data_IF_922545463538
#
_entry.id   IF_922545463538
#
_cell.length_a   1.000
_cell.length_b   1.000
_cell.length_c   1.000
_cell.angle_alpha   90.00
_cell.angle_beta   90.00
_cell.angle_gamma   90.00
#
_symmetry.space_group_name_H-M   'P 1'
#
loop_
_entity.id
_entity.type
_entity.pdbx_description
1 polymer ?
#
# COMPACT_ATOMS: atom_id res chain seq x y z
N UNK A 1 75.00 -20.47 -54.43
CA UNK A 1 74.88 -19.57 -53.26
C UNK A 1 73.21 -19.80 -52.31
N UNK A 2 72.59 -21.87 -52.61
CA UNK A 2 71.72 -22.46 -52.08
C UNK A 2 72.07 -22.89 -50.68
N UNK A 3 73.05 -23.05 -50.12
CA UNK A 3 72.86 -23.40 -48.49
C UNK A 3 72.86 -22.39 -47.59
N UNK A 4 73.06 -20.85 -47.71
CA UNK A 4 73.01 -20.07 -46.60
C UNK A 4 71.41 -19.72 -46.54
N UNK A 5 70.61 -20.46 -47.39
CA UNK A 5 68.75 -19.88 -47.59
C UNK A 5 68.05 -20.12 -46.27
N UNK A 6 68.45 -22.16 -46.47
CA UNK A 6 68.12 -23.51 -45.41
C UNK A 6 68.03 -23.11 -44.28
N UNK A 7 69.21 -22.41 -43.71
CA UNK A 7 69.52 -22.37 -41.90
C UNK A 7 68.50 -21.07 -41.98
N UNK A 8 68.29 -20.33 -42.68
CA UNK A 8 67.16 -19.25 -42.05
C UNK A 8 65.55 -19.86 -41.69
N UNK A 9 65.55 -20.52 -42.63
CA UNK A 9 63.69 -20.89 -42.47
C UNK A 9 64.06 -21.87 -41.52
N UNK A 10 65.07 -22.88 -41.06
CA UNK A 10 64.92 -23.60 -40.00
C UNK A 10 64.96 -22.92 -38.55
N UNK A 11 65.65 -21.97 -38.02
CA UNK A 11 65.51 -21.12 -36.50
C UNK A 11 64.20 -20.27 -36.95
N UNK A 12 63.51 -20.09 -38.16
CA UNK A 12 62.29 -19.13 -37.69
C UNK A 12 61.29 -20.30 -37.46
N UNK A 13 61.22 -21.45 -37.92
CA UNK A 13 60.38 -22.72 -37.53
C UNK A 13 60.75 -23.03 -36.39
N UNK A 14 61.85 -23.09 -35.34
CA UNK A 14 62.24 -23.67 -34.35
C UNK A 14 61.78 -22.39 -33.24
N UNK A 15 61.92 -21.19 -34.04
CA UNK A 15 61.49 -20.37 -32.56
C UNK A 15 59.51 -19.75 -32.53
N UNK A 16 59.11 -20.14 -33.73
CA UNK A 16 57.69 -20.25 -33.56
C UNK A 16 57.07 -21.29 -33.04
N UNK A 17 57.58 -22.52 -33.07
CA UNK A 17 57.01 -23.55 -32.23
C UNK A 17 57.55 -23.48 -30.88
N UNK A 18 58.53 -22.95 -30.55
CA UNK A 18 58.94 -22.56 -29.08
C UNK A 18 58.12 -21.46 -28.39
N UNK A 19 57.51 -20.70 -28.85
CA UNK A 19 56.11 -19.17 -29.29
C UNK A 19 55.06 -20.03 -28.68
N UNK A 20 54.84 -21.15 -29.42
CA UNK A 20 53.31 -22.06 -29.46
C UNK A 20 53.28 -22.32 -28.11
N UNK A 21 54.72 -23.38 -28.18
CA UNK A 21 54.42 -25.07 -27.06
C UNK A 21 54.52 -24.05 -25.33
N UNK A 22 55.10 -22.25 -25.31
CA UNK A 22 54.96 -21.50 -24.39
C UNK A 22 53.70 -20.89 -23.95
N UNK A 23 52.75 -20.44 -25.12
CA UNK A 23 51.38 -20.00 -25.10
C UNK A 23 50.42 -20.92 -24.38
N UNK A 24 50.94 -22.52 -25.06
CA UNK A 24 49.69 -23.64 -24.98
C UNK A 24 49.86 -23.66 -23.10
N UNK A 25 51.58 -23.93 -22.73
CA UNK A 25 51.54 -24.26 -21.41
C UNK A 25 51.01 -23.06 -20.49
N UNK A 26 51.22 -21.92 -20.34
CA UNK A 26 50.36 -20.67 -20.24
C UNK A 26 48.95 -20.42 -20.15
N UNK A 27 48.20 -21.23 -20.75
CA UNK A 27 46.95 -21.16 -21.15
C UNK A 27 46.52 -22.50 -20.37
N UNK A 28 47.12 -23.80 -20.22
CA UNK A 28 46.72 -24.87 -19.70
C UNK A 28 46.83 -24.35 -17.57
N UNK A 29 48.10 -23.25 -17.73
CA UNK A 29 48.52 -23.10 -16.00
C UNK A 29 47.02 -22.13 -15.77
N UNK A 30 46.32 -21.55 -16.73
CA UNK A 30 45.27 -20.67 -16.51
C UNK A 30 43.95 -20.90 -16.41
N UNK A 31 44.20 -22.43 -16.93
CA UNK A 31 42.63 -22.96 -17.17
C UNK A 31 42.71 -24.03 -15.57
N UNK A 32 44.30 -24.22 -15.12
CA UNK A 32 43.73 -24.99 -13.87
C UNK A 32 43.77 -24.16 -12.54
N UNK A 33 44.48 -23.07 -12.79
CA UNK A 33 44.18 -21.98 -11.74
C UNK A 33 42.40 -21.47 -11.89
N UNK A 34 42.19 -21.77 -12.51
CA UNK A 34 40.45 -20.89 -12.63
C UNK A 34 39.32 -22.03 -12.39
N UNK A 35 39.49 -23.25 -12.40
CA UNK A 35 38.95 -24.99 -11.64
C UNK A 35 39.37 -24.81 -10.27
N UNK A 36 40.25 -24.55 -9.60
CA UNK A 36 41.12 -23.95 -8.71
C UNK A 36 39.98 -23.57 -7.22
N UNK A 37 40.30 -22.54 -7.93
CA UNK A 37 39.42 -21.08 -7.35
C UNK A 37 37.73 -21.28 -7.43
N UNK A 38 36.78 -22.02 -8.47
CA UNK A 38 35.79 -22.48 -8.81
C UNK A 38 35.47 -23.75 -7.84
N UNK A 39 36.02 -24.71 -7.25
CA UNK A 39 36.20 -25.48 -6.00
C UNK A 39 36.21 -24.79 -4.93
N UNK A 40 36.99 -23.27 -4.49
CA UNK A 40 37.19 -22.98 -3.54
C UNK A 40 35.67 -22.43 -3.24
N UNK A 41 35.32 -21.81 -4.33
CA UNK A 41 34.14 -20.99 -3.99
C UNK A 41 32.97 -21.91 -4.01
N UNK A 42 32.88 -22.76 -4.31
CA UNK A 42 31.61 -24.19 -4.43
C UNK A 42 31.69 -24.86 -2.35
N UNK A 43 32.78 -24.61 -1.83
CA UNK A 43 33.11 -24.96 -0.90
C UNK A 43 33.04 -23.52 0.17
N UNK A 44 33.11 -23.13 -0.06
CA UNK A 44 32.53 -21.38 0.74
C UNK A 44 31.11 -21.25 0.97
N UNK A 45 30.25 -21.43 -0.17
CA UNK A 45 28.83 -21.64 -0.42
C UNK A 45 28.53 -22.69 0.46
N UNK A 46 29.04 -23.77 0.34
CA UNK A 46 28.36 -24.91 1.01
C UNK A 46 28.58 -24.47 2.25
N UNK A 47 29.89 -24.40 3.02
CA UNK A 47 29.84 -23.97 4.47
C UNK A 47 29.21 -23.00 4.76
N UNK A 48 28.96 -21.82 4.34
CA UNK A 48 27.89 -20.91 4.63
C UNK A 48 26.39 -20.98 4.60
N UNK A 49 25.72 -22.34 3.84
CA UNK A 49 24.55 -22.33 3.54
C UNK A 49 24.38 -23.60 4.84
N UNK A 50 25.44 -24.16 5.11
CA UNK A 50 25.59 -24.92 6.70
C UNK A 50 25.40 -24.43 7.65
N UNK A 51 26.18 -23.22 8.06
CA UNK A 51 25.87 -21.87 9.05
C UNK A 51 24.48 -21.66 9.16
N UNK A 52 23.78 -21.29 8.30
CA UNK A 52 22.82 -20.54 8.00
C UNK A 52 21.73 -21.42 8.44
N UNK A 53 21.72 -22.93 8.04
CA UNK A 53 20.85 -24.12 8.69
C UNK A 53 20.77 -24.29 10.29
N UNK A 54 21.68 -24.32 10.62
CA UNK A 54 22.60 -24.43 11.68
C UNK A 54 21.70 -22.82 12.50
N UNK A 55 22.23 -21.78 12.58
CA UNK A 55 21.80 -20.58 13.23
C UNK A 55 19.97 -20.67 13.16
N UNK A 56 19.54 -20.87 11.95
CA UNK A 56 18.24 -21.07 11.49
C UNK A 56 17.42 -21.75 12.99
N UNK A 57 17.70 -23.40 12.98
CA UNK A 57 17.48 -24.26 14.14
C UNK A 57 17.62 -23.82 15.77
N UNK A 58 18.80 -22.87 15.68
CA UNK A 58 18.81 -22.53 17.01
C UNK A 58 17.92 -21.30 17.68
N UNK A 59 17.73 -20.48 16.40
CA UNK A 59 16.80 -19.17 17.15
C UNK A 59 15.22 -20.46 17.01
N UNK A 60 14.72 -21.31 15.94
CA UNK A 60 13.10 -22.34 16.09
C UNK A 60 13.26 -22.80 17.30
N UNK A 61 14.34 -23.01 17.51
CA UNK A 61 14.37 -23.97 19.59
C UNK A 61 14.23 -22.91 20.73
N UNK A 62 15.06 -21.56 20.47
CA UNK A 62 14.70 -20.67 21.34
C UNK A 62 13.12 -20.41 21.09
N UNK A 63 12.49 -19.61 20.30
CA UNK A 63 11.34 -19.67 20.04
C UNK A 63 10.61 -20.49 20.56
N UNK A 64 10.76 -21.48 20.69
CA UNK A 64 9.61 -22.79 21.01
C UNK A 64 9.55 -22.62 22.17
N UNK A 65 10.78 -22.60 23.18
CA UNK A 65 11.28 -22.58 24.88
C UNK A 65 10.47 -21.38 25.74
N UNK A 66 10.51 -19.97 24.40
CA UNK A 66 9.88 -18.42 24.76
C UNK A 66 8.40 -18.85 24.81
N UNK A 67 7.52 -19.69 23.90
CA UNK A 67 6.61 -19.93 23.57
C UNK A 67 5.78 -20.63 24.92
N UNK A 68 6.62 -21.86 25.43
CA UNK A 68 5.84 -22.32 26.58
C UNK A 68 5.97 -21.95 27.97
N UNK A 69 6.85 -20.92 28.00
CA UNK A 69 6.99 -20.14 28.91
C UNK A 69 6.12 -18.70 29.78
N UNK A 70 5.82 -18.58 28.63
CA UNK A 70 4.51 -17.38 28.34
C UNK A 70 2.82 -17.72 28.33
N UNK A 71 3.01 -19.02 27.85
CA UNK A 71 1.81 -19.52 28.11
C UNK A 71 1.54 -20.11 29.33
N UNK A 72 2.26 -20.26 30.15
CA UNK A 72 2.29 -20.86 31.39
C UNK A 72 1.91 -19.53 32.44
N UNK A 73 2.25 -18.79 32.14
CA UNK A 73 2.02 -17.16 32.99
C UNK A 73 0.62 -16.69 32.66
N UNK A 74 0.01 -17.09 31.83
CA UNK A 74 -1.42 -16.73 31.39
C UNK A 74 -2.23 -16.77 31.44
N UNK A 75 -2.22 -18.15 32.59
CA UNK A 75 -3.60 -18.55 33.20
C UNK A 75 -3.72 -18.65 34.52
N UNK A 76 -2.43 -17.40 35.33
CA UNK A 76 -3.11 -17.07 36.55
C UNK A 76 -3.54 -15.64 36.97
N UNK A 77 -3.75 -14.86 35.99
CA UNK A 77 -4.26 -13.33 36.02
C UNK A 77 -6.14 -13.70 35.95
N UNK A 78 -6.62 -13.27 37.02
CA UNK A 78 -8.24 -13.45 36.48
C UNK A 78 -8.07 -11.77 36.53
N UNK A 79 -8.66 -11.36 34.96
CA UNK A 79 -9.17 -9.83 34.69
C UNK A 79 -10.27 -9.55 35.84
N UNK A 80 -10.25 -8.39 36.48
CA UNK A 80 -11.92 -7.78 36.98
C UNK A 80 -12.99 -7.64 35.57
N UNK A 81 -14.43 -8.20 36.05
CA UNK A 81 -15.43 -8.19 34.91
C UNK A 81 -15.07 -6.70 34.93
N UNK A 82 -14.80 -5.74 33.27
CA UNK A 82 -15.00 -4.69 32.76
C UNK A 82 -16.68 -4.80 32.16
N UNK A 83 -17.92 -4.21 32.70
CA UNK A 83 -18.70 -3.71 32.63
C UNK A 83 -18.59 -3.22 30.83
N UNK A 84 -19.29 -4.42 29.78
CA UNK A 84 -19.19 -3.42 28.16
C UNK A 84 -20.08 -2.46 28.64
N UNK A 85 -19.57 -1.19 28.11
CA UNK A 85 -20.33 -0.05 27.26
C UNK A 85 -20.24 -1.11 26.22
N UNK A 86 -21.71 -0.95 25.41
CA UNK A 86 -22.45 -1.64 24.69
C UNK A 86 -21.84 -0.68 23.58
N UNK A 87 -20.54 -1.00 22.68
CA UNK A 87 -20.11 0.11 21.16
C UNK A 87 -21.76 0.12 21.04
N UNK A 88 -21.93 1.35 20.55
CA UNK A 88 -22.74 1.69 19.80
C UNK A 88 -22.04 1.30 18.00
N UNK A 89 -21.79 0.06 17.58
CA UNK A 89 -22.06 -0.61 16.45
C UNK A 89 -22.60 0.47 15.22
N UNK A 90 -22.21 1.43 14.24
CA UNK A 90 -22.76 2.69 13.57
C UNK A 90 -23.16 1.28 12.66
N UNK A 91 -24.06 1.06 12.94
CA UNK A 91 -25.50 0.54 12.03
C UNK A 91 -26.07 1.53 11.33
N UNK A 92 -26.05 1.74 9.66
CA UNK A 92 -27.02 2.39 8.72
C UNK A 92 -28.28 2.47 9.60
N UNK A 93 -28.43 3.90 9.66
CA UNK A 93 -29.80 4.68 10.64
C UNK A 93 -31.03 3.94 9.82
N UNK A 94 -32.20 3.27 10.93
CA UNK A 94 -32.94 2.72 9.75
C UNK A 94 -33.80 3.77 9.03
N UNK A 95 -33.78 5.20 9.47
CA UNK A 95 -33.96 6.39 8.66
C UNK A 95 -33.14 6.04 7.10
N UNK A 96 -32.42 5.94 7.31
CA UNK A 96 -31.22 5.95 5.87
C UNK A 96 -31.82 4.13 4.50
N UNK A 97 -32.12 3.55 5.54
CA UNK A 97 -32.61 2.42 4.96
C UNK A 97 -33.71 2.49 4.79
N UNK A 98 -34.82 3.19 5.24
CA UNK A 98 -36.24 3.55 4.78
C UNK A 98 -35.86 4.49 3.71
N UNK A 99 -35.18 5.18 3.61
CA UNK A 99 -34.75 5.98 1.94
C UNK A 99 -34.35 5.41 1.12
N UNK A 100 -33.98 3.77 1.01
CA UNK A 100 -33.48 3.08 0.33
C UNK A 100 -32.25 3.54 0.03
N UNK A 101 -30.91 4.64 0.71
CA UNK A 101 -29.62 4.72 0.83
C UNK A 101 -28.85 4.15 0.80
N UNK A 102 -28.77 2.32 1.47
CA UNK A 102 -27.86 1.62 1.54
C UNK A 102 -27.48 0.91 0.08
N UNK A 103 -28.83 0.93 -0.44
CA UNK A 103 -29.32 0.40 -1.77
C UNK A 103 -27.74 1.26 -2.68
N UNK A 104 -27.57 2.65 -2.72
CA UNK A 104 -26.45 3.19 -3.44
C UNK A 104 -25.09 2.90 -3.15
N UNK A 105 -24.61 2.47 -1.56
CA UNK A 105 -23.16 2.15 -1.64
C UNK A 105 -23.15 1.16 -2.93
N UNK A 106 -21.53 1.59 -3.27
CA UNK A 106 -21.20 0.50 -4.27
C UNK A 106 -19.81 -0.03 -3.74
N UNK A 107 -19.24 0.58 -2.62
CA UNK A 107 -18.09 -0.23 -2.41
C UNK A 107 -18.16 -0.12 -0.69
N UNK A 108 -17.27 -1.52 -0.05
CA UNK A 108 -17.11 -1.45 1.12
C UNK A 108 -15.47 -1.57 1.44
N UNK A 109 -14.34 -0.86 2.27
CA UNK A 109 -13.41 -0.55 2.30
C UNK A 109 -12.99 -0.62 4.28
N UNK A 110 -11.90 -1.47 3.96
CA UNK A 110 -11.57 -1.31 5.45
C UNK A 110 -10.17 -1.32 5.28
N UNK A 111 -9.76 0.02 6.46
CA UNK A 111 -8.57 0.46 6.58
C UNK A 111 -7.84 0.26 7.91
N UNK A 112 -6.76 0.07 7.93
CA UNK A 112 -5.83 -0.23 9.61
C UNK A 112 -4.52 0.89 9.12
N UNK A 113 -4.65 2.25 9.92
CA UNK A 113 -2.82 3.02 9.98
C UNK A 113 -1.97 2.08 10.30
N UNK A 114 -1.05 1.74 9.41
CA UNK A 114 0.31 1.67 10.19
C UNK A 114 1.34 2.55 10.51
N UNK A 115 2.09 2.36 11.85
CA UNK A 115 3.13 3.07 11.94
C UNK A 115 4.06 3.23 10.89
N UNK A 116 5.28 3.96 11.01
CA UNK A 116 6.09 4.47 9.82
C UNK A 116 7.23 3.74 10.00
N UNK A 117 7.51 3.04 11.28
CA UNK A 117 8.67 2.32 11.79
C UNK A 117 9.06 1.49 10.81
N UNK A 118 9.69 0.95 9.86
CA UNK A 118 10.63 0.65 9.08
C UNK A 118 10.21 -0.33 7.61
N UNK A 119 8.86 0.99 7.31
CA UNK A 119 8.18 1.14 5.89
C UNK A 119 8.60 1.15 4.74
N UNK A 120 9.99 1.70 4.84
CA UNK A 120 11.00 1.68 4.08
C UNK A 120 11.50 0.59 3.21
N UNK A 121 11.63 -0.65 4.60
CA UNK A 121 12.31 -1.92 4.09
C UNK A 121 11.53 -2.92 3.28
N UNK A 122 11.51 -3.98 2.58
CA UNK A 122 11.62 -4.92 2.27
C UNK A 122 11.11 -5.75 3.03
N UNK A 123 11.88 -6.15 3.69
CA UNK A 123 11.40 -6.94 4.75
C UNK A 123 10.82 -7.04 5.55
N UNK A 124 10.43 -5.85 5.96
CA UNK A 124 9.42 -4.98 7.14
C UNK A 124 8.33 -5.91 6.23
N UNK A 125 8.29 -4.68 5.17
CA UNK A 125 6.90 -5.31 4.11
C UNK A 125 6.21 -7.00 4.11
N UNK A 126 7.04 -7.74 3.84
CA UNK A 126 7.14 -9.24 3.73
C UNK A 126 6.81 -9.78 4.80
N UNK A 127 7.44 -9.10 6.17
CA UNK A 127 7.33 -9.78 7.46
C UNK A 127 5.49 -9.92 7.99
N UNK A 128 4.78 -8.21 7.36
CA UNK A 128 3.56 -8.35 7.44
C UNK A 128 2.85 -8.83 6.94
N UNK A 129 3.18 -9.17 5.46
CA UNK A 129 2.35 -9.99 4.70
C UNK A 129 2.33 -11.35 4.68
N UNK A 130 3.34 -12.08 5.17
CA UNK A 130 3.42 -12.92 5.99
C UNK A 130 2.59 -13.12 7.49
N UNK A 131 2.71 -11.88 7.98
CA UNK A 131 1.52 -12.60 9.12
C UNK A 131 -0.18 -12.20 8.64
N UNK A 132 -0.27 -11.34 7.42
CA UNK A 132 -1.71 -11.57 6.84
C UNK A 132 -2.05 -12.57 6.63
N UNK A 133 -1.21 -13.84 6.03
CA UNK A 133 -1.48 -15.35 5.54
C UNK A 133 -1.43 -15.80 6.17
N UNK A 134 -0.96 -15.91 7.42
CA UNK A 134 -0.56 -16.85 8.81
C UNK A 134 -2.08 -16.16 9.49
N UNK A 135 -2.88 -15.03 8.84
CA UNK A 135 -3.67 -14.97 10.09
C UNK A 135 -5.08 -14.98 9.02
N UNK A 136 -5.07 -15.11 8.16
CA UNK A 136 -6.34 -15.64 6.92
C UNK A 136 -6.08 -17.37 6.99
N UNK A 137 -5.10 -17.81 6.98
CA UNK A 137 -5.35 -19.40 7.16
C UNK A 137 -5.91 -19.89 8.62
N UNK A 138 -5.77 -18.78 9.91
CA UNK A 138 -6.29 -19.37 10.94
C UNK A 138 -7.37 -18.99 11.07
N UNK A 139 -8.39 -17.44 10.44
CA UNK A 139 -9.76 -17.28 10.02
C UNK A 139 -10.83 -17.81 9.27
N UNK A 140 -9.79 -18.83 8.33
CA UNK A 140 -10.76 -19.88 7.30
C UNK A 140 -11.19 -18.69 6.14
N UNK A 141 -10.12 -17.47 5.40
CA UNK A 141 -10.50 -16.77 4.79
C UNK A 141 -9.31 -17.02 3.92
N UNK A 142 -9.26 -17.55 2.25
CA UNK A 142 -8.64 -17.70 1.48
C UNK A 142 -8.03 -16.39 1.10
N UNK A 143 -6.73 -16.32 0.72
CA UNK A 143 -6.26 -15.59 0.11
C UNK A 143 -5.24 -15.97 -1.28
N UNK A 144 -5.07 -14.82 -2.28
CA UNK A 144 -4.86 -15.28 -3.00
C UNK A 144 -3.68 -14.25 -3.80
N UNK A 145 -2.10 -14.63 -3.54
CA UNK A 145 -1.52 -13.61 -3.89
C UNK A 145 -1.26 -13.17 -5.14
N UNK A 146 -1.01 -11.77 -5.52
CA UNK A 146 -1.10 -11.24 -6.63
C UNK A 146 0.57 -11.21 -7.28
N UNK A 147 1.17 -12.41 -8.28
CA UNK A 147 1.87 -12.08 -8.55
C UNK A 147 2.14 -11.47 -9.58
N UNK A 148 3.96 -11.05 -9.46
CA UNK A 148 4.23 -9.68 -9.99
C UNK A 148 3.46 -8.19 -9.99
N UNK A 149 3.35 -7.98 -8.98
CA UNK A 149 2.19 -6.76 -8.56
C UNK A 149 3.16 -5.67 -8.62
N UNK A 150 3.03 -4.81 -9.91
CA UNK A 150 3.82 -3.93 -9.93
C UNK A 150 3.37 -2.63 -8.74
N UNK A 151 4.29 -2.12 -8.14
CA UNK A 151 4.34 -0.94 -6.89
C UNK A 151 4.19 0.02 -7.96
N UNK A 152 3.00 0.33 -7.69
CA UNK A 152 2.40 1.91 -8.31
C UNK A 152 3.53 3.09 -7.25
N UNK A 153 4.01 4.16 -7.73
CA UNK A 153 4.34 5.40 -6.97
C UNK A 153 3.80 6.83 -7.47
N UNK A 154 3.49 7.86 -6.61
CA UNK A 154 2.64 8.81 -7.05
C UNK A 154 3.12 9.97 -6.36
N UNK A 155 2.77 10.71 -6.66
CA UNK A 155 2.88 12.02 -6.22
C UNK A 155 1.32 12.18 -5.83
N UNK A 156 0.98 12.44 -4.55
CA UNK A 156 -0.41 12.88 -3.99
C UNK A 156 -0.82 14.72 -3.26
N UNK A 157 -1.50 15.60 -4.25
CA UNK A 157 -1.42 16.46 -3.80
C UNK A 157 -3.27 16.80 -2.99
N UNK A 158 -3.00 17.87 -1.67
CA UNK A 158 -4.32 18.22 -1.50
C UNK A 158 -4.51 19.22 -1.58
N UNK A 159 -5.55 19.61 -1.74
CA UNK A 159 -6.09 21.27 -2.23
C UNK A 159 -6.98 22.15 -1.56
N UNK A 160 -7.15 22.93 -0.92
CA UNK A 160 -8.33 23.65 -0.19
C UNK A 160 -7.65 25.45 -0.52
N UNK A 161 -8.63 25.48 0.36
CA UNK A 161 -8.96 27.53 0.01
C UNK A 161 -8.22 27.90 1.33
N UNK A 162 -7.25 29.36 1.18
CA UNK A 162 -6.80 29.63 2.52
C UNK A 162 -7.44 29.21 4.02
N UNK A 163 -8.91 29.29 3.70
CA UNK A 163 -9.84 29.87 4.65
C UNK A 163 -10.11 28.33 4.52
N UNK A 164 -9.81 27.05 4.47
CA UNK A 164 -9.30 25.66 4.69
C UNK A 164 -11.25 25.13 4.43
N UNK A 165 -12.09 25.79 3.57
CA UNK A 165 -13.59 25.70 3.12
C UNK A 165 -14.24 24.73 2.28
N UNK A 166 -12.97 23.62 1.89
CA UNK A 166 -13.27 22.23 1.56
C UNK A 166 -13.29 21.35 3.22
N UNK A 167 -12.39 21.35 3.77
CA UNK A 167 -11.95 20.43 4.82
C UNK A 167 -13.54 20.99 6.08
N UNK A 168 -13.65 21.98 6.10
CA UNK A 168 -14.82 22.90 7.04
C UNK A 168 -16.07 21.94 6.39
N UNK A 169 -16.12 21.79 5.41
CA UNK A 169 -17.35 21.51 4.44
C UNK A 169 -17.40 20.06 4.48
N UNK A 170 -16.52 18.89 5.30
CA UNK A 170 -16.04 17.94 4.78
C UNK A 170 -15.76 17.08 3.73
N UNK A 171 -15.11 18.26 2.93
CA UNK A 171 -14.72 17.97 0.91
C UNK A 171 -13.23 17.98 1.19
N UNK A 172 -12.75 16.97 0.57
CA UNK A 172 -11.20 16.62 0.35
C UNK A 172 -11.12 16.82 -1.00
N UNK A 173 -10.71 17.80 -1.44
CA UNK A 173 -9.90 17.89 -3.13
C UNK A 173 -8.43 17.96 -3.23
N UNK A 174 -8.54 16.30 -4.07
CA UNK A 174 -6.95 15.79 -4.26
C UNK A 174 -6.55 15.52 -5.54
N UNK A 175 -5.06 15.81 -5.81
CA UNK A 175 -4.69 15.37 -7.19
C UNK A 175 -3.74 14.49 -6.85
N UNK A 176 -3.72 13.60 -7.99
CA UNK A 176 -3.12 12.05 -7.93
C UNK A 176 -1.72 12.10 -9.57
N UNK A 177 -0.96 12.28 -9.19
CA UNK A 177 0.63 12.44 -10.41
C UNK A 177 0.70 10.96 -10.29
N UNK A 178 0.98 10.05 -11.28
CA UNK A 178 1.15 8.68 -11.47
C UNK A 178 2.91 8.87 -11.59
N UNK A 179 4.06 7.98 -11.31
CA UNK A 179 5.02 8.20 -11.75
C UNK A 179 5.80 6.91 -11.53
N UNK A 180 6.52 6.92 -13.39
CA UNK A 180 7.34 5.83 -13.79
C UNK A 180 8.61 6.12 -13.44
N UNK A 181 9.13 5.36 -12.45
CA UNK A 181 10.97 6.07 -11.73
C UNK A 181 10.89 7.18 -11.44
N UNK A 182 11.55 8.36 -12.11
CA UNK A 182 11.68 9.45 -11.81
C UNK A 182 10.80 10.40 -12.65
N UNK A 183 10.00 9.78 -13.60
CA UNK A 183 9.30 10.35 -14.72
C UNK A 183 8.08 10.60 -13.98
N UNK A 184 7.13 11.65 -13.97
CA UNK A 184 5.62 11.99 -14.15
C UNK A 184 5.02 12.00 -15.24
N UNK A 185 3.78 11.62 -14.70
CA UNK A 185 3.06 11.11 -16.82
C UNK A 185 2.16 12.73 -17.10
N UNK A 186 1.89 13.02 -17.88
CA UNK A 186 1.41 14.14 -18.09
C UNK A 186 -0.21 14.03 -17.68
N UNK A 187 -0.72 13.07 -17.51
CA UNK A 187 -2.42 13.06 -16.78
C UNK A 187 -2.19 12.89 -14.75
N UNK A 188 -2.95 13.04 -14.58
CA UNK A 188 -3.29 12.88 -13.29
C UNK A 188 -5.00 12.47 -13.12
N UNK A 189 -5.15 11.95 -11.71
CA UNK A 189 -6.35 11.45 -10.98
C UNK A 189 -6.30 13.08 -10.51
N UNK A 190 -8.07 13.40 -10.53
CA UNK A 190 -8.49 14.57 -9.69
C UNK A 190 -9.80 13.59 -8.80
N UNK A 191 -9.52 14.12 -7.31
CA UNK A 191 -10.45 13.28 -6.59
C UNK A 191 -11.12 14.77 -5.61
N UNK A 192 -12.59 14.62 -6.03
CA UNK A 192 -13.30 15.61 -5.03
C UNK A 192 -14.23 14.53 -3.94
N UNK A 193 -13.87 14.33 -2.78
CA UNK A 193 -14.72 13.68 -1.62
C UNK A 193 -15.37 14.06 -0.94
N UNK A 194 -16.99 14.12 -0.71
CA UNK A 194 -17.41 14.25 0.26
C UNK A 194 -17.54 13.14 1.96
N UNK A 195 -16.93 13.35 3.34
CA UNK A 195 -16.90 12.06 3.82
C UNK A 195 -17.30 12.87 4.99
N UNK A 196 -18.26 11.74 5.38
CA UNK A 196 -19.68 12.17 6.69
C UNK A 196 -19.83 10.98 7.81
N UNK A 197 -19.79 11.07 8.65
CA UNK A 197 -20.64 10.22 9.64
C UNK A 197 -21.82 9.99 9.18
N UNK A 198 -22.54 10.05 8.67
CA UNK A 198 -23.69 9.99 8.00
C UNK A 198 -24.04 9.48 6.30
N UNK A 199 -24.47 8.22 6.04
CA UNK A 199 -24.50 8.10 4.49
C UNK A 199 -25.52 9.48 4.46
N UNK A 200 -26.37 10.04 4.86
CA UNK A 200 -26.93 10.97 4.14
C UNK A 200 -26.23 12.43 4.06
N UNK A 201 -25.76 12.65 4.82
CA UNK A 201 -24.93 13.90 4.97
C UNK A 201 -23.44 13.63 3.95
N UNK A 202 -22.85 12.44 3.55
CA UNK A 202 -22.21 12.29 2.42
C UNK A 202 -22.47 12.20 0.98
N UNK A 203 -23.60 12.62 1.21
CA UNK A 203 -24.74 12.61 -0.25
C UNK A 203 -24.97 14.17 -0.21
N UNK A 204 -24.79 15.34 0.56
CA UNK A 204 -25.28 16.70 0.89
C UNK A 204 -24.27 17.24 -0.57
N UNK A 205 -22.96 17.14 -0.72
CA UNK A 205 -22.30 17.09 -1.95
C UNK A 205 -22.40 15.69 -3.26
N UNK A 206 -23.05 16.02 -4.12
CA UNK A 206 -22.85 14.73 -5.04
C UNK A 206 -21.88 15.55 -6.17
N UNK A 207 -20.58 14.85 -6.40
CA UNK A 207 -19.92 14.94 -7.20
C UNK A 207 -20.21 15.08 -8.56
N UNK A 208 -20.94 15.28 -8.78
CA UNK A 208 -21.16 15.19 -10.17
C UNK A 208 -20.10 15.96 -11.05
N UNK A 209 -19.80 15.54 -11.91
CA UNK A 209 -18.59 16.36 -12.74
C UNK A 209 -19.12 17.11 -13.85
N UNK A 210 -18.36 17.88 -14.69
CA UNK A 210 -19.22 18.88 -15.48
C UNK A 210 -17.90 18.98 -15.96
N UNK A 211 -18.14 18.25 -17.73
CA UNK A 211 -17.00 18.90 -18.61
C UNK A 211 -16.37 17.37 -19.36
N UNK A 212 -15.50 17.23 -20.34
CA UNK A 212 -14.68 16.18 -21.01
C UNK A 212 -14.65 14.99 -20.65
N UNK A 213 -14.18 14.95 -19.33
CA UNK A 213 -13.39 14.36 -18.44
C UNK A 213 -14.61 12.70 -18.32
N UNK A 214 -13.69 11.73 -18.07
CA UNK A 214 -15.15 10.31 -17.42
C UNK A 214 -15.03 10.50 -15.89
N UNK A 215 -15.67 10.67 -15.64
CA UNK A 215 -16.21 10.38 -13.95
C UNK A 215 -16.50 8.90 -13.46
N UNK A 216 -15.82 8.25 -12.23
CA UNK A 216 -16.16 7.41 -11.80
C UNK A 216 -16.69 7.82 -10.27
N UNK A 217 -17.89 7.67 -10.42
CA UNK A 217 -18.86 7.78 -8.69
C UNK A 217 -18.68 6.46 -8.06
N UNK A 218 -18.10 6.39 -6.86
CA UNK A 218 -17.71 5.50 -5.57
C UNK A 218 -18.71 5.77 -4.61
N UNK A 219 -19.40 5.65 -4.08
CA UNK A 219 -20.22 5.86 -2.69
C UNK A 219 -19.98 4.51 -1.69
N UNK A 220 -18.61 4.92 -0.88
CA UNK A 220 -18.29 3.99 0.18
C UNK A 220 -18.65 4.16 1.65
N UNK A 221 -18.91 2.92 1.93
CA UNK A 221 -18.85 2.37 3.30
C UNK A 221 -17.05 2.35 4.04
N UNK A 222 -17.00 3.43 4.46
CA UNK A 222 -15.13 3.12 4.79
C UNK A 222 -15.55 2.42 6.46
N UNK A 223 -14.62 1.29 7.06
CA UNK A 223 -14.82 1.06 8.10
C UNK A 223 -13.33 0.93 8.61
N UNK A 224 -12.87 1.69 9.75
CA UNK A 224 -11.70 2.24 10.40
C UNK A 224 -11.41 1.51 11.51
N UNK A 225 -10.25 1.76 12.47
CA UNK A 225 -10.19 1.00 13.47
C UNK A 225 -11.30 1.86 14.18
N UNK A 226 -12.29 1.88 15.77
CA UNK A 226 -12.47 2.48 16.48
C UNK A 226 -11.17 2.75 17.40
N UNK A 227 -12.18 2.93 18.94
CA UNK A 227 -10.79 3.78 19.70
C UNK A 227 -10.25 2.60 20.59
N UNK A 228 -10.52 1.54 20.77
CA UNK A 228 -9.87 0.41 20.73
C UNK A 228 -9.50 -0.52 19.77
N UNK A 229 -8.32 -1.38 20.58
CA UNK A 229 -8.46 -2.85 19.28
C UNK A 229 -9.68 -4.01 19.51
N UNK A 230 -9.68 -4.25 18.34
CA UNK A 230 -11.19 -5.04 18.03
C UNK A 230 -12.25 -4.24 17.42
N UNK A 231 -12.38 -2.83 18.11
CA UNK A 231 -13.60 -1.95 17.56
C UNK A 231 -13.41 -1.12 16.45
N UNK A 232 -14.25 -0.77 16.22
CA UNK A 232 -14.59 -0.48 14.68
C UNK A 232 -15.42 1.14 14.62
N UNK A 233 -15.25 2.32 13.56
CA UNK A 233 -16.04 3.40 13.41
C UNK A 233 -16.31 3.18 11.93
N UNK A 234 -17.23 3.99 11.04
CA UNK A 234 -17.90 3.85 10.05
C UNK A 234 -18.16 4.95 9.61
N UNK A 235 -17.83 5.35 8.54
CA UNK A 235 -17.56 6.71 7.99
C UNK A 235 -18.13 6.34 6.28
N UNK A 236 -18.60 7.25 5.76
CA UNK A 236 -19.42 7.15 4.71
C UNK A 236 -18.61 8.19 4.05
N UNK A 237 -18.26 7.74 2.44
CA UNK A 237 -17.71 9.08 1.79
C UNK A 237 -17.97 8.92 -0.11
N UNK A 238 -18.38 9.97 -0.51
CA UNK A 238 -19.09 10.03 -1.99
C UNK A 238 -17.97 10.71 -2.55
N UNK A 239 -17.19 10.09 -3.41
CA UNK A 239 -16.36 10.06 -4.21
C UNK A 239 -16.59 10.75 -6.00
N UNK A 240 -16.58 11.55 -6.04
CA UNK A 240 -15.98 11.76 -7.83
C UNK A 240 -14.66 12.19 -8.06
N UNK A 241 -14.37 10.91 -9.03
CA UNK A 241 -12.91 10.61 -9.18
C UNK A 241 -12.56 10.79 -11.26
N UNK A 242 -12.01 12.05 -11.45
CA UNK A 242 -11.22 12.18 -13.27
C UNK A 242 -10.56 11.80 -12.95
N UNK A 243 -10.31 10.39 -14.25
CA UNK A 243 -9.26 9.73 -14.22
C UNK A 243 -8.77 10.82 -15.75
N UNK A 244 -7.06 10.33 -16.15
CA UNK A 244 -6.80 10.87 -16.90
C UNK A 244 -7.18 12.61 -17.78
N UNK A 245 -6.86 13.60 -16.24
CA UNK A 245 -6.95 15.05 -16.91
C UNK A 245 -5.32 15.63 -16.86
N UNK A 246 -5.44 16.00 -17.65
CA UNK A 246 -4.13 16.83 -18.26
C UNK A 246 -3.27 17.16 -17.24
N UNK A 247 -1.88 17.21 -17.13
CA UNK A 247 -1.36 17.87 -15.73
C UNK A 247 -1.89 19.84 -16.13
N UNK A 248 -1.72 19.88 -17.14
CA UNK A 248 -1.44 21.73 -17.59
C UNK A 248 -2.88 22.02 -17.25
N UNK A 249 -4.17 21.43 -17.33
CA UNK A 249 -5.45 22.05 -17.18
C UNK A 249 -5.64 21.43 -15.42
N UNK A 250 -5.28 21.46 -14.67
CA UNK A 250 -5.33 21.47 -13.09
C UNK A 250 -5.19 22.20 -12.54
N UNK A 251 -6.49 23.06 -12.60
CA UNK A 251 -7.00 24.28 -12.12
C UNK A 251 -5.66 25.46 -12.11
N UNK A 252 -7.04 26.28 -13.11
CA UNK A 252 -6.07 27.81 -13.06
C UNK A 252 -6.11 28.44 -11.40
N UNK A 253 -6.20 27.76 -10.35
CA UNK A 253 -5.81 27.95 -9.39
C UNK A 253 -7.08 28.78 -8.46
N UNK A 254 -8.25 28.77 -8.89
CA UNK A 254 -9.29 29.54 -8.57
C UNK A 254 -10.73 28.57 -7.98
N UNK A 255 -11.21 28.90 -6.89
CA UNK A 255 -12.15 28.25 -6.72
C UNK A 255 -13.41 28.10 -8.12
N UNK A 256 -13.57 28.99 -8.97
CA UNK A 256 -14.03 28.91 -10.21
C UNK A 256 -14.09 27.99 -10.86
N UNK A 257 -12.58 27.75 -11.16
CA UNK A 257 -12.27 26.72 -11.86
C UNK A 257 -12.41 25.45 -11.58
N UNK A 258 -12.12 25.42 -10.30
CA UNK A 258 -12.83 23.56 -9.64
C UNK A 258 -14.28 23.55 -9.57
N UNK A 259 -14.67 24.46 -9.32
CA UNK A 259 -16.13 24.82 -9.14
C UNK A 259 -16.84 24.24 -10.64
N UNK A 260 -15.89 24.39 -11.86
CA UNK A 260 -16.04 23.89 -13.13
C UNK A 260 -15.79 22.77 -13.35
N UNK A 261 -15.29 21.96 -12.70
CA UNK A 261 -14.64 20.32 -12.38
C UNK A 261 -16.25 19.90 -11.63
N UNK A 262 -16.62 20.51 -10.89
CA UNK A 262 -17.35 19.84 -9.69
C UNK A 262 -18.78 21.00 -9.47
N UNK A 263 -19.31 21.06 -10.21
CA UNK A 263 -20.61 22.58 -9.89
C UNK A 263 -21.63 22.16 -9.05
N UNK A 264 -21.52 21.25 -7.87
CA UNK A 264 -21.79 20.88 -6.51
C UNK A 264 -21.35 21.92 -5.44
N UNK A 265 -19.83 22.69 -5.57
CA UNK A 265 -19.08 23.14 -4.98
C UNK A 265 -19.59 24.88 -4.91
N UNK A 266 -20.77 25.15 -5.75
CA UNK A 266 -21.12 26.32 -5.65
C UNK A 266 -22.55 26.64 -4.16
N UNK A 267 -22.37 25.31 -3.85
CA UNK A 267 -23.02 25.06 -2.33
C UNK A 267 -22.30 25.56 -1.06
N UNK A 268 -20.94 26.03 -1.55
CA UNK A 268 -19.67 26.19 -0.72
C UNK A 268 -20.33 27.64 0.09
N UNK A 269 -20.99 28.95 -1.09
CA UNK A 269 -21.13 30.17 -0.85
C UNK A 269 -19.86 30.53 0.01
N UNK A 270 -18.99 30.76 -1.04
CA UNK A 270 -17.69 31.17 -0.71
C UNK A 270 -17.45 31.90 -2.21
N UNK A 271 -16.59 32.89 -2.12
CA UNK A 271 -16.19 33.80 -3.55
C UNK A 271 -15.92 32.57 -4.50
N UNK A 272 -15.77 33.02 -5.70
CA UNK A 272 -15.67 32.34 -6.73
C UNK A 272 -14.09 32.16 -6.74
N UNK A 273 -13.43 33.57 -7.12
CA UNK A 273 -12.11 34.26 -7.06
C UNK A 273 -11.47 33.55 -6.01
N UNK A 274 -11.68 33.26 -4.91
CA UNK A 274 -10.75 32.77 -3.85
C UNK A 274 -9.86 31.53 -4.53
N UNK A 275 -9.06 31.76 -3.98
CA UNK A 275 -7.07 31.05 -4.96
C UNK A 275 -7.73 29.56 -4.00
N UNK A 276 -7.03 28.60 -4.91
CA UNK A 276 -7.30 27.17 -4.55
C UNK A 276 -6.15 26.75 -4.32
N UNK A 277 -5.06 26.30 -3.04
CA UNK A 277 -3.79 26.25 -3.23
C UNK A 277 -3.57 24.44 -2.49
N UNK A 278 -2.45 24.58 -2.85
CA UNK A 278 -1.81 22.77 -2.14
C UNK A 278 -1.67 23.40 -0.40
N UNK A 279 -2.12 22.63 0.40
CA UNK A 279 -2.21 22.52 1.59
C UNK A 279 -1.30 22.31 1.99
N UNK A 280 -0.47 23.47 2.77
CA UNK A 280 1.03 23.27 3.38
C UNK A 280 2.11 23.78 2.19
N UNK A 281 1.46 24.73 1.31
CA UNK A 281 2.41 24.63 -0.14
C UNK A 281 3.06 23.58 -0.53
N UNK A 282 4.01 24.14 -1.34
CA UNK A 282 4.77 22.83 -2.51
C UNK A 282 5.68 21.82 -1.90
N UNK A 283 5.87 22.14 -0.95
CA UNK A 283 6.46 21.60 -0.31
C UNK A 283 5.58 20.19 0.48
N UNK A 284 5.06 19.89 0.65
CA UNK A 284 3.93 19.42 1.72
C UNK A 284 3.14 18.33 0.44
N UNK A 285 4.14 17.72 -0.45
CA UNK A 285 3.13 17.05 -1.38
C UNK A 285 3.82 15.72 -0.04
N UNK A 286 3.08 14.74 -0.55
CA UNK A 286 3.04 13.08 -0.15
C UNK A 286 3.66 12.34 -0.89
N UNK A 287 4.56 11.76 -1.25
CA UNK A 287 5.47 10.53 -2.17
C UNK A 287 4.12 9.27 -1.58
N UNK A 288 3.31 9.04 -2.57
CA UNK A 288 2.89 7.37 -2.18
C UNK A 288 2.95 6.30 -2.95
N UNK A 289 3.18 5.21 -2.32
CA UNK A 289 3.64 3.76 -3.11
C UNK A 289 2.85 2.96 -2.49
N UNK A 290 1.90 2.29 -3.70
CA UNK A 290 0.94 1.29 -3.71
C UNK A 290 1.66 0.24 -3.46
N UNK A 291 0.99 -0.93 -2.71
CA UNK A 291 1.49 -1.88 -2.97
C UNK A 291 0.69 -3.40 -2.57
N UNK A 292 0.05 -3.96 -3.79
CA UNK A 292 -0.86 -4.90 -3.90
C UNK A 292 -0.34 -5.90 -3.23
N UNK A 293 -1.54 -6.91 -2.57
CA UNK A 293 -0.71 -7.92 -2.02
C UNK A 293 -1.77 -8.86 -2.51
N UNK A 294 -2.40 -8.97 -2.59
CA UNK A 294 -3.48 -9.93 -3.19
C UNK A 294 -5.05 -9.62 -2.56
N UNK A 295 -5.62 -10.90 -3.05
CA UNK A 295 -7.18 -10.35 -3.07
C UNK A 295 -7.39 -11.73 -1.80
N UNK A 296 -8.28 -11.12 -1.16
CA UNK A 296 -9.01 -12.06 0.41
C UNK A 296 -10.42 -12.30 -0.26
N UNK A 297 -10.90 -13.67 0.28
CA UNK A 297 -11.95 -14.40 -0.15
C UNK A 297 -13.13 -14.78 0.81
N UNK A 298 -14.41 -13.89 0.96
CA UNK A 298 -14.98 -14.18 2.46
C UNK A 298 -16.20 -14.57 2.16
N UNK A 299 -16.72 -15.01 0.89
CA UNK A 299 -17.75 -15.51 -0.01
C UNK A 299 -18.20 -15.38 -1.16
N UNK A 300 -18.85 -16.26 -2.04
CA UNK A 300 -19.07 -16.06 -3.28
C UNK A 300 -19.48 -14.50 -3.67
N UNK A 301 -18.86 -14.45 -4.28
CA UNK A 301 -19.11 -12.65 -4.73
C UNK A 301 -18.47 -11.93 -4.03
N UNK A 302 -17.76 -11.96 -2.57
CA UNK A 302 -17.40 -11.25 -2.22
C UNK A 302 -15.95 -11.52 -2.10
N UNK A 303 -14.96 -10.96 -2.87
CA UNK A 303 -13.72 -11.15 -3.31
C UNK A 303 -13.08 -9.34 -2.89
N UNK A 304 -12.39 -9.57 -1.95
CA UNK A 304 -11.63 -7.76 -1.25
C UNK A 304 -9.78 -7.92 -1.69
N UNK A 305 -10.01 -7.15 -2.98
CA UNK A 305 -8.42 -6.11 -3.13
C UNK A 305 -8.09 -5.93 -1.94
N UNK A 306 -6.37 -6.44 -1.49
CA UNK A 306 -5.72 -5.81 -0.75
C UNK A 306 -4.52 -5.52 -0.52
N UNK A 307 -3.77 -4.55 -0.20
CA UNK A 307 -2.90 -3.63 -0.40
C UNK A 307 -2.38 -2.42 0.81
N UNK A 308 -0.93 -2.33 0.83
CA UNK A 308 -0.34 -1.90 1.36
C UNK A 308 0.03 -0.57 0.92
N UNK A 309 -0.73 1.04 0.99
CA UNK A 309 -0.13 2.25 0.91
C UNK A 309 0.31 2.58 2.09
N UNK A 310 1.86 3.03 1.56
CA UNK A 310 2.64 3.92 2.46
C UNK A 310 3.35 5.39 1.70
N UNK A 311 2.72 6.22 3.07
CA UNK A 311 3.08 7.62 2.56
C UNK A 311 4.36 8.28 2.87
N UNK A 312 5.04 8.65 2.34
CA UNK A 312 6.21 9.13 2.48
C UNK A 312 6.45 10.92 2.38
N UNK A 313 7.56 11.48 3.32
CA UNK A 313 7.64 12.90 2.95
C UNK A 313 8.90 12.79 1.17
N UNK A 314 9.69 11.68 1.42
CA UNK A 314 10.62 11.68 0.21
C UNK A 314 10.90 9.64 0.45
N UNK A 315 11.78 9.41 -0.86
CA UNK A 315 12.16 8.18 -0.99
C UNK A 315 12.45 7.25 0.43
N UNK A 316 12.25 6.69 1.04
CA UNK A 316 12.65 6.19 2.35
C UNK A 316 12.72 6.93 3.79
N UNK A 317 11.35 8.11 3.65
CA UNK A 317 11.09 8.72 4.74
C UNK A 317 9.59 8.79 5.07
N UNK A 318 9.13 7.65 5.55
CA UNK A 318 7.42 6.77 5.40
C UNK A 318 7.58 7.85 6.82
N UNK A 319 6.09 8.25 6.54
CA UNK A 319 5.24 8.46 7.86
C UNK A 319 4.05 8.45 8.16
N UNK A 320 3.37 7.29 7.34
CA UNK A 320 2.19 6.55 7.61
C UNK A 320 2.15 5.35 6.63
N UNK A 321 1.77 4.30 7.08
CA UNK A 321 1.36 3.63 6.18
C UNK A 321 0.23 3.08 6.62
N UNK A 322 -1.01 2.49 5.19
CA UNK A 322 -2.16 1.94 5.72
C UNK A 322 -2.38 0.85 5.05
N UNK A 323 -2.69 -0.51 5.83
CA UNK A 323 -3.19 -1.99 5.18
C UNK A 323 -4.83 -1.76 5.22
N UNK A 324 -5.36 -1.88 3.36
CA UNK A 324 -6.24 -1.51 2.96
C UNK A 324 -7.26 -3.25 2.62
N UNK A 325 -8.29 -2.99 2.24
CA UNK A 325 -8.59 -4.13 1.68
C UNK A 325 -10.36 -3.54 1.27
N UNK A 326 -10.58 -4.01 0.13
CA UNK A 326 -12.12 -3.24 -0.29
C UNK A 326 -12.57 -3.97 -1.15
N UNK A 327 -13.93 -4.17 -1.58
CA UNK A 327 -14.76 -5.01 -2.38
C UNK A 327 -15.81 -4.27 -2.75
N UNK A 328 -16.10 -4.21 -4.25
CA UNK A 328 -17.49 -3.91 -4.90
C UNK A 328 -18.55 -4.36 -4.30
N UNK A 329 -19.79 -3.38 -3.96
CA UNK A 329 -21.33 -3.66 -3.41
C UNK A 329 -21.73 -3.65 -4.82
N UNK A 330 -22.72 -5.08 -4.91
CA UNK A 330 -23.36 -5.02 -6.37
C UNK A 330 -24.30 -5.91 -6.22
N UNK A 331 -25.60 -5.88 -7.10
CA UNK A 331 -26.83 -6.77 -7.02
C UNK A 331 -26.46 -8.30 -6.31
N UNK A 332 -25.52 -8.64 -7.28
CA UNK A 332 -24.87 -10.41 -7.01
C UNK A 332 -24.66 -10.33 -5.56
N UNK A 333 -24.21 -9.84 -4.85
CA UNK A 333 -23.34 -9.80 -3.50
C UNK A 333 -24.00 -8.99 -2.05
N UNK A 334 -24.76 -8.15 -2.75
CA UNK A 334 -25.28 -7.23 -2.10
C UNK A 334 -26.03 -7.90 -0.27
N UNK A 335 -26.83 -9.06 -0.86
CA UNK A 335 -27.38 -9.98 0.10
C UNK A 335 -26.69 -10.57 0.98
N UNK A 336 -25.71 -11.12 0.34
CA UNK A 336 -24.23 -12.07 0.95
C UNK A 336 -24.52 -11.24 2.54
N UNK A 337 -25.22 -11.91 3.39
CA UNK A 337 -25.02 -10.65 4.58
C UNK A 337 -23.92 -12.10 5.45
N UNK A 338 -23.81 -13.00 4.92
CA UNK A 338 -22.67 -14.04 5.84
C UNK A 338 -21.24 -13.62 5.40
N UNK A 339 -21.26 -12.98 3.97
CA UNK A 339 -19.79 -12.76 3.40
C UNK A 339 -19.21 -11.52 4.42
N UNK A 340 -20.42 -10.55 4.30
CA UNK A 340 -20.21 -9.26 4.57
C UNK A 340 -19.74 -8.79 6.06
N UNK A 341 -20.54 -9.93 7.31
CA UNK A 341 -20.25 -10.29 8.47
C UNK A 341 -18.80 -10.81 8.83
N UNK A 342 -18.56 -11.86 7.70
CA UNK A 342 -17.04 -12.48 7.91
C UNK A 342 -16.39 -11.69 7.09
N UNK A 343 -16.20 -10.52 6.73
CA UNK A 343 -15.19 -9.37 6.56
C UNK A 343 -15.06 -8.79 7.93
N UNK A 344 -16.58 -8.06 8.24
CA UNK A 344 -16.14 -7.75 9.31
C UNK A 344 -16.02 -7.95 10.53
N UNK A 345 -16.24 -9.12 11.02
CA UNK A 345 -15.34 -10.32 11.85
C UNK A 345 -13.61 -10.29 11.83
N UNK A 346 -13.19 -10.38 10.56
CA UNK A 346 -11.96 -10.52 9.81
C UNK A 346 -11.35 -9.15 10.60
N UNK A 347 -11.59 -8.13 9.84
CA UNK A 347 -11.30 -6.37 10.30
C UNK A 347 -11.12 -6.54 12.25
N UNK A 348 -11.75 -6.90 12.67
CA UNK A 348 -11.92 -6.86 14.40
C UNK A 348 -10.32 -7.61 14.78
N UNK A 349 -10.73 -8.75 14.29
CA UNK A 349 -9.56 -9.80 14.56
C UNK A 349 -8.10 -9.31 14.19
N UNK A 350 -8.11 -9.17 13.16
CA UNK A 350 -6.88 -8.46 12.06
C UNK A 350 -5.84 -7.74 13.13
N UNK A 351 -7.13 -6.86 13.31
CA UNK A 351 -6.25 -5.48 14.39
C UNK A 351 -5.76 -5.94 15.75
N UNK A 352 -6.38 -7.21 16.32
CA UNK A 352 -5.44 -8.00 17.17
C UNK A 352 -4.08 -8.33 17.18
N UNK A 353 -4.69 -9.36 16.14
CA UNK A 353 -3.57 -9.70 15.19
C UNK A 353 -2.25 -9.07 14.59
N UNK A 354 -2.60 -8.05 14.48
CA UNK A 354 -1.23 -6.79 13.96
C UNK A 354 -0.61 -6.08 14.70
N UNK A 355 -1.81 -5.78 16.37
CA UNK A 355 -2.04 -4.76 16.68
C UNK A 355 -0.66 -3.78 17.10
N UNK A 356 0.86 -4.32 16.95
CA UNK A 356 2.34 -4.00 17.15
C UNK A 356 2.03 -3.05 16.01
N UNK A 357 1.41 -3.21 14.97
CA UNK A 357 2.03 -2.32 13.95
C UNK A 357 1.15 -1.03 13.54
N UNK A 358 0.00 -1.07 14.35
CA UNK A 358 -0.90 -0.18 14.09
C UNK A 358 -0.50 1.45 14.80
N UNK A 359 -0.84 2.52 14.01
CA UNK A 359 -0.74 4.10 14.72
C UNK A 359 -1.99 4.13 15.06
N UNK A 360 -2.31 4.98 16.13
CA UNK A 360 -3.13 5.74 16.65
C UNK A 360 -3.17 6.97 16.90
N UNK A 361 -4.27 7.79 16.86
CA UNK A 361 -4.43 9.33 17.10
C UNK A 361 -4.15 10.30 16.00
N UNK A 362 -4.15 9.87 14.88
CA UNK A 362 -4.37 10.56 13.69
C UNK A 362 -4.71 9.63 12.17
N UNK A 363 -4.98 10.68 11.48
CA UNK A 363 -5.71 10.22 10.25
C UNK A 363 -4.67 10.76 8.86
N UNK A 364 -4.61 9.90 7.88
CA UNK A 364 -3.65 10.71 7.03
C UNK A 364 -3.88 12.01 6.47
N UNK A 365 -5.58 12.50 6.32
CA UNK A 365 -5.82 14.11 6.15
C UNK A 365 -5.17 14.92 7.32
N UNK A 366 -4.86 14.43 8.31
CA UNK A 366 -4.84 15.28 10.14
C UNK A 366 -3.23 15.25 9.53
N UNK A 367 -2.30 14.21 8.86
CA UNK A 367 -1.04 14.78 9.01
C UNK A 367 -0.81 15.32 7.96
N UNK A 368 -1.81 16.05 6.53
CA UNK A 368 -1.27 16.49 5.39
C UNK A 368 -2.08 18.05 5.95
N UNK A 369 -2.71 18.19 7.02
CA UNK A 369 -3.21 19.71 7.35
C UNK A 369 -2.44 19.88 8.52
N UNK A 370 -1.57 19.22 9.08
CA UNK A 370 -0.48 19.87 10.52
C UNK A 370 -1.32 19.48 11.46
N UNK A 371 -2.43 18.62 11.71
CA UNK A 371 -2.84 18.59 13.17
C UNK A 371 -3.32 17.40 13.71
N UNK A 372 -2.90 16.85 14.45
CA UNK A 372 -3.57 15.79 15.63
C UNK A 372 -5.34 15.76 15.96
N UNK A 373 -5.86 14.69 15.15
CA UNK A 373 -7.19 14.71 15.64
C UNK A 373 -6.99 13.94 17.08
#
# INVERSE_FOLDING_TARGET
MTVKKNKSQAVVSAETAAKANKANKVEKAAKANKADKADKADKVEKAAKANKVEKANKVEKAEQTTKSKTLKNLKQTQAPAVIAKKSLGDKISDSDKNLGLDKKITNREFKLLLKPEGLDRRSRIMQLSSLLVAFCQKSGVEFFHLDNANTGLRNVFFYDTPGEHFRRNNLILRVRESRQNVWVDDWCEVTLKCRAHTLKDSLHYCPKSAGPHKVRLRLKEEILRGDGLGTTRMIYSNNAILDTVPLDSVFDRTLQSVIGFFPDLKKLEAAPELPVQIVGGRTNKVLEACLPLGNLVFGDGVQAHCDIGIWMRSVGDPIIGELAYSYRVNDENRGDLQAHKKADKFFKQLQLAIGDWLASGTTKTALVYGRSE
#
